data_IF_013533565233
#
_entry.id   IF_013533565233
#
_cell.length_a   1.000
_cell.length_b   1.000
_cell.length_c   1.000
_cell.angle_alpha   90.00
_cell.angle_beta   90.00
_cell.angle_gamma   90.00
#
_symmetry.space_group_name_H-M   'P 1'
#
loop_
_entity.id
_entity.type
_entity.pdbx_description
1 polymer ?
#
# COMPACT_ATOMS: atom_id res chain seq x y z
N UNK A 1 -5.82 15.92 11.02
CA UNK A 1 -6.36 16.03 10.54
C UNK A 1 -7.70 15.20 9.90
N UNK A 2 -8.73 15.36 10.00
CA UNK A 2 -10.21 14.22 8.95
C UNK A 2 -10.06 14.11 8.06
N UNK A 3 -10.11 12.79 7.81
CA UNK A 3 -10.15 12.82 5.78
C UNK A 3 -11.47 13.52 4.93
N UNK A 4 -11.85 14.26 5.41
CA UNK A 4 -12.77 14.74 5.42
C UNK A 4 -11.96 16.70 5.10
N UNK A 5 -10.96 16.66 5.76
CA UNK A 5 -10.04 17.80 5.36
C UNK A 5 -9.08 17.67 4.27
N UNK A 6 -8.84 16.35 4.10
CA UNK A 6 -7.74 16.16 2.89
C UNK A 6 -8.56 16.05 1.43
N UNK A 7 -9.65 15.59 1.25
CA UNK A 7 -10.75 15.49 0.35
C UNK A 7 -10.38 17.07 -0.35
N UNK A 8 -10.46 18.33 0.31
CA UNK A 8 -10.61 19.69 0.02
C UNK A 8 -8.70 19.73 -0.70
N UNK A 9 -7.89 19.21 -0.38
CA UNK A 9 -6.58 19.63 -0.94
C UNK A 9 -6.64 18.67 -2.25
N UNK A 10 -7.25 17.66 -2.27
CA UNK A 10 -7.49 16.37 -3.60
C UNK A 10 -8.14 17.02 -4.37
N UNK A 11 -9.27 17.78 -4.22
CA UNK A 11 -10.27 18.29 -4.62
C UNK A 11 -9.97 19.39 -5.66
N UNK A 12 -9.35 19.75 -6.10
CA UNK A 12 -8.21 20.77 -6.86
C UNK A 12 -8.44 20.18 -8.41
N UNK A 13 -8.48 21.43 -9.31
CA UNK A 13 -7.97 21.71 -10.69
C UNK A 13 -6.90 21.46 -11.21
N UNK A 14 -6.04 20.76 -10.26
CA UNK A 14 -4.92 20.98 -10.43
C UNK A 14 -3.61 19.49 -10.26
N UNK A 15 -4.34 18.73 -9.80
CA UNK A 15 -3.90 17.56 -9.91
C UNK A 15 -3.38 16.62 -11.67
N UNK A 16 -2.15 16.74 -11.87
CA UNK A 16 -1.86 16.53 -12.97
C UNK A 16 -2.30 15.07 -13.72
N UNK A 17 -3.25 14.73 -13.63
CA UNK A 17 -3.59 13.46 -14.21
C UNK A 17 -5.48 13.50 -14.41
N UNK A 18 -5.58 14.29 -15.23
CA UNK A 18 -7.33 14.17 -15.77
C UNK A 18 -7.69 12.41 -16.38
N UNK A 19 -8.64 12.42 -15.61
CA UNK A 19 -9.28 10.60 -15.70
C UNK A 19 -9.10 10.22 -14.26
N UNK A 20 -8.14 10.38 -13.51
CA UNK A 20 -7.68 9.27 -12.29
C UNK A 20 -9.56 9.64 -11.16
N UNK A 21 -9.82 8.90 -11.16
CA UNK A 21 -10.72 8.65 -9.79
C UNK A 21 -10.20 8.70 -8.35
N UNK A 22 -10.63 9.91 -8.10
CA UNK A 22 -10.19 10.22 -6.50
C UNK A 22 -10.65 9.32 -5.39
N UNK A 23 -11.98 8.64 -5.39
CA UNK A 23 -12.40 7.81 -4.80
C UNK A 23 -11.04 6.42 -4.66
N UNK A 24 -11.06 6.43 -6.35
CA UNK A 24 -9.90 4.86 -6.15
C UNK A 24 -8.26 5.10 -5.10
N UNK A 25 -8.06 6.21 -5.50
CA UNK A 25 -6.56 6.71 -5.06
C UNK A 25 -6.94 6.79 -3.64
N UNK A 26 -8.09 6.88 -3.14
CA UNK A 26 -8.37 7.05 -1.53
C UNK A 26 -8.35 5.58 -1.00
N UNK A 27 -9.49 4.87 -1.92
CA UNK A 27 -9.06 3.70 -0.97
C UNK A 27 -7.44 2.87 -1.66
N UNK A 28 -6.61 3.11 -1.94
CA UNK A 28 -4.98 2.80 -2.35
C UNK A 28 -4.80 3.07 -1.27
N UNK A 29 -4.72 4.40 -1.06
CA UNK A 29 -3.95 5.22 0.49
C UNK A 29 -4.31 4.50 1.22
N UNK A 30 -5.76 4.33 1.84
CA UNK A 30 -6.70 3.72 2.98
C UNK A 30 -5.81 2.10 3.18
N UNK A 31 -5.34 1.29 2.19
CA UNK A 31 -5.44 0.49 2.01
C UNK A 31 -3.74 0.21 2.17
N UNK A 32 -2.80 1.05 1.68
CA UNK A 32 -1.38 1.41 2.04
C UNK A 32 -1.38 1.65 3.44
N UNK A 33 -1.55 2.61 4.27
CA UNK A 33 -1.62 2.87 5.43
C UNK A 33 -2.11 1.66 6.34
N UNK A 34 -3.66 1.20 6.15
CA UNK A 34 -3.57 0.05 6.79
C UNK A 34 -2.38 -0.98 7.15
N UNK A 35 -2.02 -1.34 5.73
CA UNK A 35 -1.25 -3.04 5.30
C UNK A 35 0.03 -2.27 6.27
N UNK A 36 0.76 -1.03 6.05
CA UNK A 36 1.44 0.02 7.07
C UNK A 36 1.71 -0.29 8.42
N UNK A 37 0.24 -0.12 8.83
CA UNK A 37 0.30 -0.20 10.43
C UNK A 37 0.33 -1.27 10.78
N UNK A 38 -0.68 -2.47 10.31
CA UNK A 38 -0.33 -4.04 10.37
C UNK A 38 1.09 -4.17 10.61
N UNK A 39 1.57 -4.55 9.61
CA UNK A 39 3.13 -5.16 9.61
C UNK A 39 3.97 -3.87 10.57
N UNK A 40 4.05 -3.25 11.25
CA UNK A 40 4.69 -2.63 12.39
C UNK A 40 4.24 -3.38 13.13
N UNK A 41 2.65 -3.31 13.97
CA UNK A 41 2.70 -3.87 14.80
C UNK A 41 2.74 -5.93 15.11
N UNK A 42 2.90 -6.35 13.54
CA UNK A 42 3.29 -7.65 13.66
C UNK A 42 4.52 -8.25 13.32
N UNK A 43 5.71 -6.83 13.12
CA UNK A 43 7.19 -7.59 13.26
C UNK A 43 7.39 -7.36 14.43
N UNK A 44 6.90 -6.45 15.15
CA UNK A 44 7.47 -6.35 16.89
C UNK A 44 6.59 -7.46 17.38
N UNK A 45 5.59 -8.09 17.11
CA UNK A 45 4.74 -9.31 17.93
C UNK A 45 5.95 -10.67 17.28
N UNK A 46 6.19 -10.31 16.02
CA UNK A 46 7.39 -11.62 15.58
C UNK A 46 8.14 -11.62 15.94
N UNK A 47 8.94 -10.20 16.34
CA UNK A 47 10.28 -10.15 16.90
C UNK A 47 10.49 -10.53 18.39
N UNK A 48 9.16 -10.48 19.24
CA UNK A 48 8.78 -11.08 20.71
C UNK A 48 9.31 -12.46 20.54
N UNK A 49 7.96 -13.11 20.01
CA UNK A 49 8.13 -14.44 19.79
C UNK A 49 9.30 -15.73 18.64
N UNK A 50 10.37 -14.62 18.57
CA UNK A 50 11.27 -15.60 17.75
C UNK A 50 11.18 -15.85 16.54
N UNK A 51 10.48 -15.02 15.78
CA UNK A 51 9.68 -15.29 14.19
C UNK A 51 10.40 -14.09 13.34
N UNK A 52 12.00 -14.28 13.53
CA UNK A 52 12.76 -13.43 12.98
C UNK A 52 12.45 -13.47 10.98
N UNK A 53 12.31 -14.26 10.69
CA UNK A 53 12.00 -14.22 9.12
C UNK A 53 10.82 -13.33 8.71
N UNK A 54 9.70 -13.74 9.50
CA UNK A 54 8.01 -12.62 9.45
C UNK A 54 8.20 -11.28 9.83
N UNK A 55 9.22 -11.03 10.72
CA UNK A 55 9.57 -9.75 11.73
C UNK A 55 10.25 -9.13 10.10
N UNK A 56 11.22 -9.36 9.85
CA UNK A 56 11.92 -9.07 8.73
C UNK A 56 10.95 -8.47 7.48
N UNK A 57 10.59 -9.43 7.23
CA UNK A 57 9.21 -9.19 5.64
C UNK A 57 8.72 -8.31 6.39
N UNK A 58 7.85 -8.07 7.76
CA UNK A 58 6.45 -7.64 8.08
C UNK A 58 7.44 -6.05 7.77
N UNK A 59 8.42 -5.83 8.09
CA UNK A 59 9.22 -4.26 8.80
C UNK A 59 9.49 -3.95 7.15
N UNK A 60 9.88 -4.95 6.21
CA UNK A 60 10.46 -4.20 4.70
C UNK A 60 9.04 -4.16 4.02
N UNK A 61 7.58 -5.01 4.22
CA UNK A 61 6.63 -4.66 3.80
C UNK A 61 5.89 -3.36 4.47
N UNK A 62 5.84 -2.83 5.73
CA UNK A 62 5.83 -1.73 6.53
C UNK A 62 6.84 -0.20 5.73
N UNK A 63 8.15 -0.39 4.82
CA UNK A 63 8.85 0.59 4.97
C UNK A 63 8.42 1.15 3.29
N UNK A 64 7.92 0.40 2.50
CA UNK A 64 8.01 -0.24 1.07
C UNK A 64 6.34 0.24 1.21
N UNK A 65 5.52 0.28 1.70
CA UNK A 65 3.94 1.07 1.66
C UNK A 65 4.06 2.39 2.65
N UNK A 66 4.99 2.85 3.33
CA UNK A 66 5.11 4.30 3.66
C UNK A 66 5.81 5.19 2.25
N UNK A 67 6.91 4.46 2.04
CA UNK A 67 7.39 5.07 0.54
C UNK A 67 6.13 5.37 -0.41
N UNK A 68 5.84 4.28 -0.68
CA UNK A 68 4.47 4.49 -1.69
C UNK A 68 3.76 5.09 -1.38
N UNK A 69 2.69 5.43 -0.30
CA UNK A 69 2.19 6.04 0.29
C UNK A 69 2.40 7.51 0.23
N UNK A 70 4.09 7.95 0.85
CA UNK A 70 4.36 9.40 0.58
C UNK A 70 4.54 9.92 -0.91
N UNK A 71 4.94 8.47 -1.83
CA UNK A 71 4.73 8.97 -3.48
C UNK A 71 3.66 9.02 -3.88
N UNK A 72 2.83 8.80 -3.58
CA UNK A 72 1.15 8.81 -4.07
C UNK A 72 0.81 10.19 -3.84
N UNK A 73 1.01 10.65 -2.46
CA UNK A 73 0.70 11.63 -2.26
C UNK A 73 1.68 13.06 -2.38
N UNK A 74 2.63 12.58 -3.48
CA UNK A 74 3.40 14.12 -3.98
C UNK A 74 2.99 14.14 -5.30
N UNK A 75 2.13 14.59 -5.83
CA UNK A 75 1.55 14.76 -7.49
C UNK A 75 1.86 15.70 -7.91
N UNK A 76 3.21 16.82 -7.75
CA UNK A 76 3.82 17.54 -8.58
C UNK A 76 5.14 16.52 -9.21
N UNK A 77 5.53 15.49 -8.26
CA UNK A 77 6.88 14.40 -8.84
C UNK A 77 6.12 13.09 -9.37
N UNK A 78 4.89 13.23 -10.05
CA UNK A 78 4.45 12.17 -10.69
C UNK A 78 5.10 11.40 -12.10
N UNK A 79 6.22 10.92 -12.02
CA UNK A 79 7.23 10.10 -13.18
C UNK A 79 5.75 9.23 -13.17
N UNK A 80 5.50 8.41 -14.27
CA UNK A 80 4.68 7.11 -14.60
C UNK A 80 5.03 5.69 -14.71
N UNK A 81 6.32 5.94 -15.28
CA UNK A 81 7.55 5.01 -15.23
C UNK A 81 7.81 4.26 -13.90
N UNK A 82 8.34 5.30 -12.85
CA UNK A 82 8.82 5.46 -11.76
C UNK A 82 7.23 4.86 -10.88
N UNK A 83 6.38 5.48 -10.50
CA UNK A 83 5.01 5.50 -9.89
C UNK A 83 4.80 3.63 -10.36
N UNK A 84 4.29 3.53 -11.49
CA UNK A 84 3.98 1.93 -12.14
C UNK A 84 4.57 0.67 -11.76
N UNK A 85 6.15 1.33 -11.89
CA UNK A 85 7.35 0.40 -10.74
C UNK A 85 7.35 0.21 -9.77
N UNK A 86 7.19 1.52 -8.30
CA UNK A 86 7.29 1.44 -7.35
C UNK A 86 5.81 0.58 -6.76
N UNK A 87 4.60 1.09 -7.57
CA UNK A 87 3.45 0.07 -7.32
C UNK A 87 3.38 -1.50 -7.64
N UNK A 88 4.30 -2.05 -8.85
CA UNK A 88 4.64 -3.36 -8.90
C UNK A 88 5.49 -4.04 -7.51
N UNK A 89 6.73 -3.13 -7.38
CA UNK A 89 7.68 -3.37 -6.48
C UNK A 89 6.88 -3.70 -4.99
N UNK A 90 5.18 -2.58 -4.61
CA UNK A 90 4.74 -3.06 -3.17
C UNK A 90 3.92 -4.13 -3.59
N UNK A 91 3.39 -4.17 -4.59
CA UNK A 91 2.37 -5.46 -4.52
C UNK A 91 3.51 -6.71 -4.51
N UNK A 92 4.27 -6.90 -4.68
CA UNK A 92 5.56 -8.11 -4.80
C UNK A 92 6.05 -7.99 -3.14
N UNK A 93 6.27 -7.06 -2.67
CA UNK A 93 6.30 -7.26 -1.06
C UNK A 93 5.36 -7.23 -0.20
N UNK A 94 3.92 -6.90 -0.11
CA UNK A 94 2.83 -6.99 -0.09
C UNK A 94 2.19 -8.82 -0.15
N UNK A 95 2.66 -9.41 -1.28
CA UNK A 95 2.17 -11.06 -1.50
C UNK A 95 3.07 -11.30 -0.77
N UNK A 96 4.44 -11.26 -0.76
CA UNK A 96 5.11 -12.09 -0.36
C UNK A 96 5.29 -12.16 1.26
N UNK A 97 4.65 -11.14 1.67
CA UNK A 97 4.57 -11.06 3.31
C UNK A 97 3.07 -11.21 3.54
N UNK A 98 2.10 -11.50 3.07
CA UNK A 98 1.08 -12.24 3.20
C UNK A 98 1.14 -13.70 3.29
N UNK A 99 1.92 -14.20 2.32
CA UNK A 99 2.18 -15.36 2.08
C UNK A 99 3.02 -15.73 3.38
N UNK A 100 3.66 -14.61 3.67
CA UNK A 100 4.58 -15.14 5.30
C UNK A 100 4.06 -15.33 6.55
N UNK A 101 2.94 -14.27 6.61
CA UNK A 101 2.06 -14.26 7.98
C UNK A 101 0.99 -15.38 7.72
N UNK A 102 0.75 -15.54 6.88
CA UNK A 102 -0.40 -16.86 6.16
C UNK A 102 0.02 -18.28 7.18
N UNK A 103 1.52 -18.57 7.17
CA UNK A 103 1.94 -19.67 7.95
C UNK A 103 1.98 -19.87 8.92
N UNK A 104 1.54 -18.40 9.88
CA UNK A 104 1.75 -18.79 11.53
C UNK A 104 -0.10 -17.96 11.63
N UNK A 105 -0.83 -17.61 10.40
CA UNK A 105 -2.50 -16.91 11.03
C UNK A 105 -3.16 -18.07 11.69
N UNK A 106 -2.74 -19.24 11.98
CA UNK A 106 -3.44 -20.44 12.62
C UNK A 106 -3.29 -19.70 14.41
N UNK A 107 -2.04 -19.81 14.37
CA UNK A 107 -0.97 -19.97 15.93
C UNK A 107 -1.07 -17.93 16.11
N UNK A 108 -1.41 -17.23 15.35
CA UNK A 108 -0.70 -15.53 15.88
C UNK A 108 -1.69 -14.79 15.23
N UNK A 109 -2.93 -14.52 15.87
CA UNK A 109 -3.75 -13.02 15.44
C UNK A 109 -3.42 -12.42 14.84
N UNK A 110 -2.35 -11.94 15.26
CA UNK A 110 -1.48 -10.64 14.82
C UNK A 110 -0.88 -10.82 12.80
N UNK A 111 -0.52 -12.38 13.05
CA UNK A 111 -0.25 -12.50 11.38
C UNK A 111 -1.50 -12.79 10.47
N UNK A 112 -2.47 -13.47 10.89
CA UNK A 112 -3.76 -13.24 9.99
C UNK A 112 -4.00 -11.79 9.79
N UNK A 113 -4.50 -10.91 10.98
CA UNK A 113 -4.50 -10.26 10.23
C UNK A 113 -3.52 -8.89 9.84
N UNK A 114 -2.17 -9.08 9.69
CA UNK A 114 -1.06 -8.55 8.93
C UNK A 114 -2.03 -9.25 7.16
N UNK A 115 -1.91 -10.43 7.46
CA UNK A 115 -1.82 -10.94 5.93
C UNK A 115 -3.28 -10.34 4.97
N UNK A 116 -4.72 -10.04 5.85
CA UNK A 116 -5.29 -9.68 5.68
C UNK A 116 -5.29 -8.35 5.04
N UNK A 117 -4.75 -7.59 5.38
CA UNK A 117 -3.94 -6.49 5.64
C UNK A 117 -3.40 -6.10 3.96
N UNK A 118 -2.60 -7.16 3.80
CA UNK A 118 -1.46 -7.24 2.65
C UNK A 118 -2.14 -7.50 1.71
N UNK A 119 -3.16 -8.54 1.72
CA UNK A 119 -4.26 -9.16 0.62
C UNK A 119 -4.72 -8.12 0.00
N UNK A 120 -5.32 -7.06 0.87
CA UNK A 120 -6.36 -5.93 1.20
C UNK A 120 -5.83 -4.71 -0.40
N UNK A 121 -4.18 -4.72 0.52
CA UNK A 121 -3.63 -3.90 -0.53
C UNK A 121 -2.66 -4.19 -1.87
N UNK A 122 -2.59 -5.54 -1.69
CA UNK A 122 -2.42 -6.13 -3.14
C UNK A 122 -3.44 -5.74 -4.13
N UNK A 123 -4.72 -5.90 -3.61
CA UNK A 123 -6.22 -5.78 -4.78
C UNK A 123 -6.35 -4.15 -5.04
N UNK A 124 -6.39 -3.65 -3.97
CA UNK A 124 -6.65 -2.39 -4.29
C UNK A 124 -5.11 -1.39 -5.10
N UNK A 125 -3.87 -2.12 -5.22
CA UNK A 125 -2.96 -1.36 -5.90
C UNK A 125 -2.87 -2.17 -7.04
N UNK A 126 -3.49 -3.34 -7.43
CA UNK A 126 -3.52 -3.61 -9.00
C UNK A 126 -4.89 -2.78 -9.42
N UNK A 127 -6.05 -2.62 -8.65
CA UNK A 127 -6.98 -1.74 -9.55
C UNK A 127 -6.67 -0.65 -9.92
N UNK A 128 -5.54 0.51 -8.91
CA UNK A 128 -5.21 1.91 -8.99
C UNK A 128 -4.13 1.83 -10.34
N UNK A 129 -3.21 0.31 -10.49
CA UNK A 129 -2.32 0.18 -11.49
C UNK A 129 -3.03 -0.43 -12.30
N UNK A 130 -4.37 -0.61 -13.10
CA UNK A 130 -5.35 -0.77 -13.45
C UNK A 130 -5.29 0.67 -14.32
N UNK A 131 -5.99 1.41 -13.33
CA UNK A 131 -6.72 2.43 -13.56
C UNK A 131 -5.52 3.70 -14.37
N UNK A 132 -4.57 3.70 -13.99
CA UNK A 132 -3.37 4.69 -14.35
C UNK A 132 -2.96 3.81 -15.33
N UNK A 133 -3.04 2.97 -15.92
CA UNK A 133 -2.48 2.32 -17.42
C UNK A 133 -3.64 3.06 -18.35
N UNK A 134 -4.56 2.87 -18.11
CA UNK A 134 -6.14 3.61 -18.69
C UNK A 134 -6.09 4.98 -18.99
N UNK A 135 -5.85 5.62 -17.77
CA UNK A 135 -5.54 6.80 -18.15
C UNK A 135 -4.55 7.68 -18.94
N UNK A 136 -3.53 7.03 -19.41
CA UNK A 136 -2.78 7.24 -20.06
C UNK A 136 -2.98 7.80 -21.06
N UNK A 137 -2.77 8.65 -21.92
CA UNK A 137 -3.17 9.77 -23.19
C UNK A 137 -1.89 8.21 -24.52
N UNK A 138 -3.07 8.02 -25.43
CA UNK A 138 -2.22 7.21 -26.25
C UNK A 138 -1.99 8.55 -27.27
N UNK A 139 -0.28 8.65 -27.23
CA UNK A 139 0.45 9.58 -27.51
C UNK A 139 0.25 9.37 -29.12
#
# INVERSE_FOLDING_TARGET
MTMDMMKGAMSSSEMPMDGMDPMMMQECLEALSACMQACVMCADADAAEGMGRCASMCSNCADVCDAMMRMMLRTRGWDMAVMMSMMQATATTARACSAECMMHAEMSEHCRMCAMACDQLVTTMEKMSGMMRDAMPMG
#
